data_IF_232539278645
#
_entry.id   IF_232539278645
#
_cell.length_a   1.000
_cell.length_b   1.000
_cell.length_c   1.000
_cell.angle_alpha   90.00
_cell.angle_beta   90.00
_cell.angle_gamma   90.00
#
_symmetry.space_group_name_H-M   'P 1'
#
loop_
_entity.id
_entity.type
_entity.pdbx_description
1 polymer ?
#
# COMPACT_ATOMS: atom_id res chain seq x y z
N UNK A 1 -4.00 2.38 -49.70
CA UNK A 1 -3.23 3.23 -49.85
C UNK A 1 -4.41 3.73 -48.72
N UNK A 2 -4.17 3.27 -47.07
CA UNK A 2 -5.54 3.73 -46.00
C UNK A 2 -4.38 4.47 -45.19
N UNK A 3 -4.71 5.66 -45.43
CA UNK A 3 -4.35 6.72 -44.16
C UNK A 3 -5.05 6.69 -42.91
N UNK A 4 -4.90 6.66 -41.66
CA UNK A 4 -5.32 6.62 -40.39
C UNK A 4 -5.97 7.34 -40.11
N UNK A 5 -7.30 7.44 -39.89
CA UNK A 5 -8.48 8.36 -38.79
C UNK A 5 -7.38 8.51 -37.67
N UNK A 6 -7.18 9.79 -37.76
CA UNK A 6 -6.83 11.11 -36.65
C UNK A 6 -8.24 11.20 -35.28
N UNK A 7 -8.61 11.38 -34.26
CA UNK A 7 -9.18 11.67 -33.65
C UNK A 7 -8.67 12.82 -32.75
N UNK A 8 -8.88 13.90 -33.63
CA UNK A 8 -8.88 15.26 -33.06
C UNK A 8 -9.81 16.53 -33.28
N UNK A 9 -10.52 16.70 -32.22
CA UNK A 9 -11.26 18.07 -32.02
C UNK A 9 -12.56 17.78 -32.57
N UNK A 10 -13.81 18.10 -32.32
CA UNK A 10 -14.83 18.97 -31.83
C UNK A 10 -15.00 20.19 -32.79
N UNK A 11 -15.94 20.40 -33.15
CA UNK A 11 -17.08 20.89 -32.41
C UNK A 11 -18.33 21.54 -33.80
N UNK A 12 -19.89 21.33 -33.25
CA UNK A 12 -20.69 22.08 -34.02
C UNK A 12 -21.75 21.57 -35.29
N UNK A 13 -23.24 21.42 -33.48
CA UNK A 13 -24.61 21.98 -34.25
C UNK A 13 -25.55 21.22 -35.42
N UNK A 14 -26.75 20.99 -34.90
CA UNK A 14 -27.68 20.53 -34.19
C UNK A 14 -28.45 19.25 -34.53
N UNK A 15 -29.17 18.76 -33.73
CA UNK A 15 -30.64 19.32 -32.44
C UNK A 15 -30.28 18.39 -31.79
N UNK A 16 -31.22 18.32 -29.83
CA UNK A 16 -31.42 18.11 -28.76
C UNK A 16 -33.03 17.91 -28.68
N UNK A 17 -33.44 16.47 -28.59
CA UNK A 17 -34.67 16.32 -27.66
C UNK A 17 -33.70 16.54 -25.96
N UNK A 18 -34.65 17.41 -25.25
CA UNK A 18 -34.43 18.23 -24.24
C UNK A 18 -34.92 16.87 -22.92
N UNK A 19 -33.94 16.57 -22.28
CA UNK A 19 -34.29 15.90 -21.10
C UNK A 19 -34.29 16.63 -19.90
N UNK A 20 -34.62 16.89 -19.11
CA UNK A 20 -34.56 17.41 -18.09
C UNK A 20 -33.79 17.08 -17.09
N UNK A 21 -32.59 17.55 -16.90
CA UNK A 21 -31.73 17.37 -15.78
C UNK A 21 -32.33 17.20 -14.17
N UNK A 22 -32.73 15.95 -13.52
CA UNK A 22 -32.77 15.98 -12.28
C UNK A 22 -31.56 15.53 -11.83
N UNK A 23 -30.60 15.93 -11.13
CA UNK A 23 -29.36 15.55 -10.28
C UNK A 23 -30.49 14.80 -9.00
N UNK A 24 -29.94 13.68 -9.17
CA UNK A 24 -30.78 12.92 -7.15
C UNK A 24 -29.76 13.40 -6.26
N UNK A 25 -30.09 14.02 -5.38
CA UNK A 25 -29.49 14.20 -4.38
C UNK A 25 -29.05 13.13 -2.83
N UNK A 26 -28.27 13.14 -2.52
CA UNK A 26 -28.11 12.22 -0.98
C UNK A 26 -30.02 12.19 -0.11
N UNK A 27 -30.24 13.25 -0.31
CA UNK A 27 -31.73 14.10 0.64
C UNK A 27 -33.11 13.12 0.00
N UNK A 28 -33.13 13.23 -1.64
CA UNK A 28 -34.07 12.06 -2.32
C UNK A 28 -33.98 11.19 -1.89
N UNK A 29 -32.85 10.64 -2.31
CA UNK A 29 -32.42 8.92 -1.47
C UNK A 29 -33.32 8.44 -0.21
N UNK A 30 -32.84 9.34 0.68
CA UNK A 30 -33.02 9.62 2.32
C UNK A 30 -34.87 9.63 2.52
N UNK A 31 -35.44 10.33 1.79
CA UNK A 31 -36.75 10.32 1.44
C UNK A 31 -37.77 9.87 0.95
N UNK A 32 -37.00 8.87 -0.17
CA UNK A 32 -37.75 7.98 -0.59
C UNK A 32 -37.31 6.07 0.52
N UNK A 33 -36.37 6.13 0.97
CA UNK A 33 -36.25 5.50 2.36
C UNK A 33 -37.25 5.73 3.32
N UNK A 34 -37.35 6.42 4.21
CA UNK A 34 -38.33 6.81 5.15
C UNK A 34 -39.54 6.92 4.63
N UNK A 35 -39.90 7.84 3.32
CA UNK A 35 -41.17 7.72 2.72
C UNK A 35 -41.96 6.25 2.48
N UNK A 36 -40.47 5.24 2.01
CA UNK A 36 -41.35 4.04 1.77
C UNK A 36 -41.91 2.80 3.07
N UNK A 37 -41.44 3.84 4.03
CA UNK A 37 -41.68 2.67 5.62
C UNK A 37 -42.99 3.17 5.80
N UNK A 38 -43.49 4.35 5.69
CA UNK A 38 -44.70 5.27 5.41
C UNK A 38 -46.01 4.48 4.79
N UNK A 39 -45.48 4.21 3.73
CA UNK A 39 -46.90 3.72 2.80
C UNK A 39 -47.05 2.03 2.85
N UNK A 40 -46.25 1.26 3.43
CA UNK A 40 -46.51 -0.05 3.93
C UNK A 40 -47.92 -0.44 5.63
N UNK A 41 -48.00 0.94 6.20
CA UNK A 41 -49.22 1.42 7.18
C UNK A 41 -50.37 1.76 6.93
N UNK A 42 -50.42 2.66 5.32
CA UNK A 42 -51.44 3.22 5.18
C UNK A 42 -51.98 2.52 3.71
N UNK A 43 -51.76 1.31 3.35
CA UNK A 43 -52.61 0.32 2.56
C UNK A 43 -53.23 -0.60 3.11
N UNK A 44 -52.92 -1.19 4.90
CA UNK A 44 -53.97 -1.85 5.57
C UNK A 44 -55.48 -1.10 5.86
N UNK A 45 -55.63 -0.13 5.30
CA UNK A 45 -56.53 0.51 6.07
C UNK A 45 -58.08 0.95 4.99
N UNK A 46 -58.05 0.56 3.59
CA UNK A 46 -58.60 0.92 2.71
C UNK A 46 -58.99 0.19 1.43
N UNK A 47 -59.26 -1.70 2.24
CA UNK A 47 -60.18 -2.75 2.03
C UNK A 47 -61.23 -3.33 2.51
N UNK A 48 -61.99 -2.27 2.93
CA UNK A 48 -63.45 -2.33 3.38
C UNK A 48 -64.48 -1.06 2.80
N UNK A 49 -64.74 -1.55 1.59
CA UNK A 49 -65.89 -1.06 1.46
C UNK A 49 -66.41 -0.93 -0.04
N UNK A 50 -66.55 -1.98 -0.82
CA UNK A 50 -68.10 -1.77 -2.26
C UNK A 50 -67.86 -3.63 -2.52
N UNK A 51 -69.00 -3.95 -2.54
CA UNK A 51 -69.71 -4.89 -2.92
C UNK A 51 -69.83 -4.68 -4.52
N UNK A 52 -69.91 -5.78 -5.31
CA UNK A 52 -71.06 -6.37 -6.25
C UNK A 52 -70.11 -7.19 -6.91
N UNK A 53 -71.07 -8.63 -7.55
CA UNK A 53 -70.10 -10.03 -7.71
C UNK A 53 -70.31 -10.12 -9.17
N UNK A 54 -69.02 -10.61 -9.67
CA UNK A 54 -68.55 -11.54 -10.79
C UNK A 54 -68.62 -13.01 -10.61
N UNK A 55 -68.51 -13.70 -10.35
CA UNK A 55 -68.20 -15.62 -10.32
C UNK A 55 -66.83 -15.53 -10.93
N UNK A 56 -65.56 -15.61 -10.45
CA UNK A 56 -64.54 -15.75 -10.60
C UNK A 56 -63.48 -16.58 -9.93
N UNK A 57 -64.35 -17.78 -9.17
CA UNK A 57 -63.33 -18.47 -8.31
C UNK A 57 -62.18 -19.38 -9.17
N UNK A 58 -62.07 -19.30 -9.97
CA UNK A 58 -61.00 -20.13 -11.09
C UNK A 58 -59.68 -19.38 -11.19
N UNK A 59 -59.82 -18.07 -11.45
CA UNK A 59 -58.33 -17.15 -11.81
C UNK A 59 -57.93 -16.69 -10.34
N UNK A 60 -58.79 -16.53 -9.37
CA UNK A 60 -58.06 -16.63 -8.11
C UNK A 60 -57.09 -17.83 -7.46
N UNK A 61 -57.18 -19.30 -8.15
CA UNK A 61 -56.60 -20.14 -8.07
C UNK A 61 -55.47 -20.12 -8.58
N UNK A 62 -55.76 -20.11 -9.86
CA UNK A 62 -54.58 -20.01 -10.37
C UNK A 62 -53.27 -18.95 -10.51
N UNK A 63 -54.15 -17.64 -9.57
CA UNK A 63 -53.09 -16.43 -9.08
C UNK A 63 -52.69 -17.00 -7.96
N UNK A 64 -52.98 -17.15 -7.04
CA UNK A 64 -52.55 -17.99 -5.77
C UNK A 64 -51.80 -19.04 -6.29
N UNK A 65 -51.92 -19.84 -7.22
CA UNK A 65 -50.89 -21.04 -7.27
C UNK A 65 -49.84 -20.88 -7.90
N UNK A 66 -49.50 -19.38 -9.14
CA UNK A 66 -48.90 -19.09 -9.55
C UNK A 66 -47.82 -18.12 -8.80
N UNK A 67 -48.62 -17.15 -7.51
CA UNK A 67 -48.21 -16.42 -6.69
C UNK A 67 -47.05 -17.22 -5.20
N UNK A 68 -47.21 -19.00 -5.10
CA UNK A 68 -47.37 -19.48 -4.03
C UNK A 68 -45.55 -20.36 -5.05
N UNK A 69 -45.79 -20.21 -6.44
CA UNK A 69 -44.88 -20.81 -7.43
C UNK A 69 -43.79 -19.95 -7.44
N UNK A 70 -44.15 -18.63 -7.71
CA UNK A 70 -42.94 -17.25 -7.55
C UNK A 70 -42.58 -17.41 -5.78
N UNK A 71 -43.30 -17.44 -5.06
CA UNK A 71 -42.58 -16.97 -3.90
C UNK A 71 -41.99 -18.20 -3.29
N UNK A 72 -42.24 -19.55 -4.20
CA UNK A 72 -40.88 -20.85 -3.60
C UNK A 72 -40.16 -20.53 -4.50
N UNK A 73 -39.97 -20.00 -6.01
CA UNK A 73 -38.85 -20.25 -6.76
C UNK A 73 -38.58 -19.15 -6.12
N UNK A 74 -38.65 -17.73 -6.05
CA UNK A 74 -37.88 -16.48 -4.98
C UNK A 74 -37.49 -17.15 -4.27
N UNK A 75 -37.73 -17.64 -2.92
CA UNK A 75 -37.47 -18.37 -1.80
C UNK A 75 -36.20 -19.06 -2.33
N UNK A 76 -36.32 -20.34 -2.71
CA UNK A 76 -34.83 -21.25 -3.84
C UNK A 76 -34.13 -20.53 -4.35
N UNK A 77 -34.26 -19.45 -5.18
CA UNK A 77 -33.62 -18.38 -5.60
C UNK A 77 -32.84 -17.42 -4.22
N UNK A 78 -33.61 -17.17 -3.49
CA UNK A 78 -33.26 -16.68 -1.91
C UNK A 78 -32.18 -17.82 -1.36
N UNK A 79 -32.39 -19.08 -1.30
CA UNK A 79 -31.60 -19.73 -0.41
C UNK A 79 -30.61 -19.80 -1.57
N UNK A 80 -30.32 -19.97 -2.80
CA UNK A 80 -29.29 -19.85 -3.76
C UNK A 80 -28.35 -19.21 -3.23
N UNK A 81 -29.07 -17.70 -3.29
CA UNK A 81 -28.48 -16.46 -3.29
C UNK A 81 -27.79 -16.64 -1.84
N UNK A 82 -28.33 -16.98 -0.43
CA UNK A 82 -27.66 -17.11 0.77
C UNK A 82 -26.62 -18.22 0.80
N UNK A 83 -26.83 -19.30 -0.24
CA UNK A 83 -25.19 -20.18 -0.44
C UNK A 83 -24.03 -19.02 -1.16
N UNK A 84 -24.36 -18.20 -1.48
CA UNK A 84 -23.66 -17.26 -2.02
C UNK A 84 -23.45 -15.67 -0.62
N UNK A 85 -23.78 -16.31 0.76
CA UNK A 85 -23.12 -14.94 1.45
C UNK A 85 -21.95 -14.31 0.65
N UNK A 86 -22.09 -12.97 0.59
CA UNK A 86 -21.63 -11.89 0.32
C UNK A 86 -20.10 -12.19 0.98
N UNK A 87 -19.49 -12.32 -0.41
CA UNK A 87 -17.97 -12.71 -0.74
C UNK A 87 -17.36 -11.44 0.51
N UNK A 88 -17.15 -12.15 1.76
CA UNK A 88 -16.34 -11.20 2.79
C UNK A 88 -15.35 -11.24 2.39
N UNK A 89 -14.97 -10.30 1.54
CA UNK A 89 -13.06 -10.35 1.37
C UNK A 89 -12.69 -10.40 2.51
N UNK A 90 -12.09 -11.57 2.33
CA UNK A 90 -10.97 -11.44 3.45
C UNK A 90 -9.83 -9.87 3.97
N UNK A 91 -10.47 -9.93 5.10
CA UNK A 91 -10.09 -8.55 5.95
C UNK A 91 -8.49 -8.69 5.62
N UNK A 92 -7.83 -8.35 4.60
CA UNK A 92 -6.49 -7.78 4.25
C UNK A 92 -5.49 -6.39 5.31
N UNK A 93 -4.35 -6.77 5.25
CA UNK A 93 -3.60 -5.65 6.59
C UNK A 93 -3.22 -6.30 7.73
N UNK A 94 -2.27 -5.81 8.03
CA UNK A 94 -1.76 -5.86 9.94
C UNK A 94 -0.94 -4.67 9.90
N UNK A 95 -1.11 -5.13 11.37
CA UNK A 95 -0.80 -3.29 11.70
C UNK A 95 0.63 -3.60 11.85
N UNK A 96 1.19 -2.96 11.59
CA UNK A 96 2.94 -2.49 11.79
C UNK A 96 3.36 -2.00 13.06
N UNK A 97 2.45 -1.46 13.76
CA UNK A 97 2.87 -0.90 14.98
C UNK A 97 1.87 -0.74 16.07
N UNK A 98 2.62 -1.89 17.20
CA UNK A 98 2.26 -1.50 18.68
C UNK A 98 2.11 -0.51 19.15
N UNK A 99 2.85 -0.83 20.83
CA UNK A 99 2.48 0.16 22.17
C UNK A 99 3.62 0.86 21.84
N UNK A 100 3.89 1.98 21.37
CA UNK A 100 5.06 2.94 21.33
C UNK A 100 5.91 2.89 23.16
N UNK A 101 6.90 3.03 22.75
CA UNK A 101 8.07 2.93 24.28
C UNK A 101 7.98 4.80 24.64
N UNK A 102 8.66 4.60 25.78
CA UNK A 102 9.10 6.61 26.09
C UNK A 102 9.96 7.11 25.40
N UNK A 103 9.89 7.67 24.51
CA UNK A 103 10.90 8.21 23.75
C UNK A 103 11.99 9.07 24.83
N UNK A 104 13.38 7.94 24.26
CA UNK A 104 14.57 8.71 24.78
C UNK A 104 14.58 10.31 24.66
N UNK A 105 14.86 10.30 26.45
CA UNK A 105 15.24 12.09 26.53
C UNK A 105 16.49 12.51 25.23
N UNK A 106 15.68 13.60 24.75
CA UNK A 106 16.22 14.46 23.66
C UNK A 106 17.77 14.82 24.57
N UNK A 107 19.00 14.58 23.45
CA UNK A 107 20.20 15.09 24.51
C UNK A 107 20.11 16.49 24.38
N UNK A 108 20.64 16.99 24.94
CA UNK A 108 20.44 18.70 25.14
C UNK A 108 21.97 19.05 24.25
N UNK A 109 21.79 19.71 23.09
CA UNK A 109 22.93 20.27 22.16
C UNK A 109 24.24 20.52 23.33
N UNK A 110 25.31 20.00 22.70
CA UNK A 110 26.01 20.39 23.57
C UNK A 110 27.11 21.66 23.52
N UNK A 111 26.31 22.19 24.48
CA UNK A 111 26.65 23.69 24.30
C UNK A 111 27.71 24.28 24.66
N UNK A 112 28.97 23.43 25.19
CA UNK A 112 30.14 24.12 26.03
C UNK A 112 31.07 23.80 24.77
N UNK A 113 31.26 23.59 23.57
CA UNK A 113 32.21 22.90 22.70
C UNK A 113 31.85 23.15 21.09
N UNK A 114 30.85 23.66 20.69
CA UNK A 114 30.09 23.61 19.14
C UNK A 114 30.95 25.43 19.15
N UNK A 115 31.61 25.00 17.63
CA UNK A 115 32.65 26.56 17.64
C UNK A 115 31.37 27.62 17.11
N UNK A 116 30.30 26.85 16.42
CA UNK A 116 29.00 27.46 16.14
C UNK A 116 28.72 28.88 17.35
N UNK A 117 28.74 28.05 18.85
CA UNK A 117 27.81 29.16 19.80
C UNK A 117 29.06 30.07 20.42
N UNK A 118 30.27 29.66 20.37
CA UNK A 118 31.64 30.60 20.36
C UNK A 118 31.44 31.64 19.35
N UNK A 119 31.35 31.75 18.45
CA UNK A 119 31.33 32.94 17.60
C UNK A 119 29.88 33.94 17.75
N UNK A 120 28.81 33.88 18.05
CA UNK A 120 27.70 33.88 19.02
C UNK A 120 28.11 34.47 20.01
N UNK A 121 29.05 34.51 20.53
CA UNK A 121 29.62 34.57 21.98
C UNK A 121 30.28 35.87 22.07
N UNK A 122 31.27 35.97 21.13
CA UNK A 122 32.47 36.94 20.60
C UNK A 122 31.41 38.24 19.93
N UNK A 123 30.51 37.61 19.89
CA UNK A 123 29.53 38.88 18.63
C UNK A 123 28.69 39.75 19.85
N UNK A 124 28.33 39.68 21.08
CA UNK A 124 27.38 40.32 21.65
C UNK A 124 26.12 40.03 22.11
N UNK A 125 26.20 38.79 20.96
CA UNK A 125 24.64 38.07 21.72
C UNK A 125 24.92 37.41 22.61
N UNK A 126 26.22 36.94 23.12
CA UNK A 126 26.36 36.51 24.59
C UNK A 126 25.32 37.09 25.60
N UNK A 127 25.03 38.14 25.75
CA UNK A 127 24.40 39.25 26.43
C UNK A 127 22.82 38.49 26.49
N UNK A 128 22.33 38.09 25.21
CA UNK A 128 20.79 37.56 25.06
C UNK A 128 20.89 36.34 25.52
N UNK A 129 21.35 35.48 25.43
CA UNK A 129 21.89 33.92 26.21
C UNK A 129 21.37 34.24 27.85
N UNK A 130 22.25 34.83 28.12
CA UNK A 130 22.58 35.11 29.23
C UNK A 130 21.32 35.91 30.43
N UNK A 131 20.45 37.02 29.63
CA UNK A 131 19.49 37.89 30.18
C UNK A 131 18.32 37.51 30.24
N UNK A 132 18.03 36.09 29.38
CA UNK A 132 16.23 35.81 29.38
C UNK A 132 15.96 34.55 30.37
N UNK A 133 17.40 34.03 30.63
CA UNK A 133 16.85 32.63 31.55
C UNK A 133 16.29 31.35 30.02
N UNK A 134 15.83 31.44 29.20
CA UNK A 134 15.29 30.99 28.39
C UNK A 134 16.34 30.04 28.20
N UNK A 135 16.39 28.55 28.06
CA UNK A 135 16.83 27.53 27.56
C UNK A 135 17.78 28.12 25.95
N UNK A 136 18.94 27.67 26.17
CA UNK A 136 19.62 27.88 24.56
C UNK A 136 19.08 26.55 23.58
N UNK A 137 18.17 25.94 23.89
CA UNK A 137 17.04 24.67 23.91
C UNK A 137 16.02 25.42 23.02
N UNK A 138 15.39 26.35 23.64
CA UNK A 138 14.13 27.62 22.55
C UNK A 138 14.83 28.34 21.72
N UNK A 139 16.15 28.59 21.61
CA UNK A 139 16.69 29.53 20.89
C UNK A 139 16.93 28.55 19.58
N UNK A 140 17.55 27.26 19.83
CA UNK A 140 17.99 26.52 18.60
C UNK A 140 16.43 26.15 17.91
N UNK A 141 15.74 25.81 18.63
CA UNK A 141 13.98 25.25 18.40
C UNK A 141 13.41 26.47 17.49
N UNK A 142 13.50 27.97 18.25
CA UNK A 142 13.62 28.76 17.17
C UNK A 142 14.50 29.46 15.86
N UNK A 143 15.50 28.80 15.35
CA UNK A 143 15.90 28.91 14.64
C UNK A 143 15.66 27.91 13.74
N UNK A 144 15.55 26.54 14.21
CA UNK A 144 15.01 25.32 13.53
C UNK A 144 13.46 25.59 12.91
N UNK A 145 12.59 26.07 13.54
CA UNK A 145 11.75 26.18 13.18
C UNK A 145 11.42 27.52 12.14
N UNK A 146 12.28 28.38 12.02
CA UNK A 146 11.86 29.54 11.18
C UNK A 146 12.86 29.34 10.09
N UNK A 147 13.37 28.11 9.89
CA UNK A 147 14.30 28.27 8.59
C UNK A 147 15.82 28.49 8.79
N UNK A 148 16.41 29.55 10.16
CA UNK A 148 17.39 30.22 10.04
C UNK A 148 18.71 29.03 10.22
N UNK A 149 18.35 28.26 10.49
CA UNK A 149 19.53 27.02 10.99
C UNK A 149 20.42 26.32 9.60
N UNK A 150 19.41 26.06 8.12
CA UNK A 150 19.42 25.86 7.21
C UNK A 150 20.39 26.96 6.32
N UNK A 151 19.83 28.28 6.74
CA UNK A 151 20.71 29.19 5.98
C UNK A 151 21.89 29.54 6.54
N UNK A 152 21.85 29.47 7.93
CA UNK A 152 23.44 29.61 9.06
C UNK A 152 24.49 28.52 8.50
N UNK A 153 23.83 27.10 8.04
CA UNK A 153 24.53 26.14 7.33
C UNK A 153 25.02 26.42 6.14
N UNK A 154 23.97 27.01 5.24
CA UNK A 154 25.06 26.98 3.77
C UNK A 154 25.84 27.66 4.15
N UNK A 155 26.32 29.40 4.80
CA UNK A 155 26.75 30.24 4.93
C UNK A 155 27.91 29.85 5.40
N UNK A 156 28.08 28.76 6.58
CA UNK A 156 29.24 28.32 7.03
C UNK A 156 29.70 27.33 6.26
N UNK A 157 29.31 26.44 5.41
CA UNK A 157 29.47 25.50 4.35
C UNK A 157 29.80 24.19 5.39
N UNK A 158 29.64 24.32 6.44
CA UNK A 158 29.47 22.96 7.51
C UNK A 158 28.62 22.62 8.59
N UNK A 159 28.13 21.82 8.63
CA UNK A 159 27.44 21.38 10.06
C UNK A 159 28.11 20.36 10.97
N UNK A 160 27.69 20.94 12.31
CA UNK A 160 28.66 20.65 13.54
C UNK A 160 27.88 19.31 13.79
N UNK A 161 28.58 18.53 14.60
CA UNK A 161 28.07 16.93 14.77
C UNK A 161 26.95 17.06 16.25
N UNK A 162 27.36 17.85 17.03
CA UNK A 162 26.20 18.40 18.10
C UNK A 162 24.86 18.52 17.27
N UNK A 163 25.32 19.69 16.55
CA UNK A 163 23.85 20.34 16.16
C UNK A 163 23.35 18.93 14.99
N UNK A 164 23.79 18.79 14.24
CA UNK A 164 23.30 17.56 13.35
C UNK A 164 22.44 15.99 14.21
N UNK A 165 23.26 15.61 15.27
CA UNK A 165 22.68 14.50 16.47
C UNK A 165 21.44 15.81 16.90
N UNK A 166 21.58 16.63 17.10
CA UNK A 166 20.21 16.60 17.46
C UNK A 166 19.26 17.29 17.16
N UNK A 167 19.43 17.76 15.95
CA UNK A 167 18.12 17.85 15.29
C UNK A 167 17.89 16.46 14.26
N UNK A 168 18.92 15.73 13.85
CA UNK A 168 18.23 14.62 13.84
C UNK A 168 17.22 13.80 14.80
N UNK A 169 17.91 13.61 16.20
CA UNK A 169 17.20 13.35 17.27
C UNK A 169 15.63 13.64 17.42
N UNK A 170 15.35 14.95 17.51
CA UNK A 170 14.40 16.53 17.28
C UNK A 170 13.45 15.65 16.50
N UNK A 171 13.69 15.69 15.11
CA UNK A 171 12.71 14.98 14.21
C UNK A 171 12.37 13.67 14.08
N UNK A 172 12.87 12.55 15.18
CA UNK A 172 12.60 11.28 15.48
C UNK A 172 11.82 11.09 16.56
N UNK A 173 12.07 12.15 17.56
CA UNK A 173 11.18 12.15 19.03
C UNK A 173 10.64 13.18 19.78
N UNK A 174 10.58 14.18 18.68
CA UNK A 174 10.02 15.42 19.43
C UNK A 174 8.67 15.10 19.32
N UNK A 175 7.52 15.85 20.22
CA UNK A 175 5.90 15.56 20.48
C UNK A 175 5.49 16.88 19.21
N UNK A 176 6.56 18.05 19.16
CA UNK A 176 5.98 19.22 18.93
C UNK A 176 6.08 18.84 17.12
N UNK A 177 4.90 18.86 16.30
CA UNK A 177 4.73 18.74 14.68
C UNK A 177 5.53 20.07 14.72
N UNK A 178 5.19 21.21 14.46
CA UNK A 178 6.12 22.05 13.96
C UNK A 178 7.87 21.72 13.94
N UNK A 179 8.22 21.58 14.89
CA UNK A 179 9.34 20.88 15.75
C UNK A 179 10.06 19.90 14.62
N UNK A 180 9.69 18.63 14.84
CA UNK A 180 9.65 17.61 13.78
C UNK A 180 10.08 17.87 12.44
N UNK A 181 8.65 18.49 12.13
CA UNK A 181 8.95 18.58 10.73
C UNK A 181 9.54 19.45 9.85
N UNK A 182 9.85 20.62 10.99
CA UNK A 182 10.91 21.62 10.58
C UNK A 182 12.45 21.01 10.82
N UNK A 183 12.71 20.16 11.40
CA UNK A 183 13.91 19.23 12.19
C UNK A 183 14.13 17.88 10.34
N UNK A 184 13.02 17.63 9.84
CA UNK A 184 12.92 17.19 8.75
C UNK A 184 13.53 17.56 7.36
N UNK A 185 12.80 18.85 7.29
CA UNK A 185 13.18 19.45 6.10
C UNK A 185 14.32 20.26 6.16
N UNK A 186 15.15 20.58 7.61
CA UNK A 186 16.36 21.04 7.30
C UNK A 186 17.05 19.73 6.86
N UNK A 187 16.86 18.43 7.67
CA UNK A 187 17.81 17.51 6.67
C UNK A 187 17.47 17.15 5.26
N UNK A 188 16.47 16.68 5.17
CA UNK A 188 15.75 17.11 3.18
C UNK A 188 16.86 17.95 2.69
N UNK A 189 16.94 19.70 3.34
CA UNK A 189 17.30 20.40 2.18
C UNK A 189 19.04 20.20 2.51
N UNK A 190 19.87 19.89 3.90
CA UNK A 190 21.17 19.60 3.83
C UNK A 190 21.86 18.80 2.86
N UNK A 191 21.03 17.64 3.00
CA UNK A 191 21.04 16.46 1.93
C UNK A 191 20.43 16.60 0.94
N UNK A 192 19.79 17.19 0.07
CA UNK A 192 19.19 17.07 -1.66
C UNK A 192 19.93 18.15 -1.86
N UNK A 193 19.99 19.36 -1.52
CA UNK A 193 20.66 20.27 -1.57
C UNK A 193 21.88 20.50 -2.46
N UNK A 194 21.99 21.23 -3.37
CA UNK A 194 23.56 21.23 -4.28
C UNK A 194 23.49 22.87 -5.19
N UNK A 195 24.70 22.78 -4.34
CA UNK A 195 24.84 24.54 -4.94
C UNK A 195 25.48 24.31 -6.36
N UNK A 196 25.69 26.13 -7.05
CA UNK A 196 26.00 25.53 -8.24
C UNK A 196 27.28 25.18 -8.55
N UNK A 197 27.37 23.68 -9.06
CA UNK A 197 28.35 23.02 -9.59
C UNK A 197 28.24 21.70 -8.99
N UNK A 198 27.21 21.24 -8.48
CA UNK A 198 27.15 19.96 -8.24
C UNK A 198 28.07 19.57 -6.42
N UNK A 199 28.14 20.18 -5.94
CA UNK A 199 28.92 20.46 -4.52
C UNK A 199 27.77 20.16 -3.44
N UNK A 200 27.87 19.43 -2.44
CA UNK A 200 27.24 19.61 -1.19
C UNK A 200 26.76 20.77 -0.69
N UNK A 201 25.97 21.27 -0.36
CA UNK A 201 25.54 22.73 0.26
C UNK A 201 26.41 22.89 2.02
N UNK A 202 26.76 21.89 2.53
CA UNK A 202 27.69 21.12 3.53
C UNK A 202 28.77 20.15 4.00
N UNK A 203 29.43 20.26 4.76
CA UNK A 203 30.23 18.91 4.79
C UNK A 203 29.63 18.77 6.15
N UNK A 204 29.37 17.53 6.30
CA UNK A 204 28.87 16.69 7.20
C UNK A 204 29.99 16.23 7.68
N UNK A 205 29.88 16.46 9.46
CA UNK A 205 31.02 15.78 10.09
C UNK A 205 30.32 14.42 10.91
N UNK A 206 29.10 14.83 10.84
CA UNK A 206 27.68 13.49 11.18
C UNK A 206 26.92 12.59 10.88
N UNK A 207 26.80 11.71 10.33
CA UNK A 207 26.11 11.29 9.55
C UNK A 207 24.50 10.24 10.08
N UNK A 208 23.69 10.49 9.97
CA UNK A 208 22.64 9.52 10.61
C UNK A 208 23.04 7.64 9.86
N UNK A 209 23.10 7.34 11.30
CA UNK A 209 23.40 6.08 11.49
C UNK A 209 21.93 4.72 11.32
N UNK A 210 22.16 3.86 10.57
CA UNK A 210 21.32 2.52 10.45
C UNK A 210 20.63 2.16 12.15
N UNK A 211 21.85 2.36 12.78
CA UNK A 211 20.88 2.09 14.36
C UNK A 211 20.12 3.12 14.54
N UNK A 212 20.53 4.21 14.68
CA UNK A 212 19.53 5.18 15.17
C UNK A 212 18.23 5.94 14.52
N UNK A 213 18.17 4.82 13.17
CA UNK A 213 16.52 4.79 12.67
C UNK A 213 16.05 3.48 12.96
N UNK A 214 16.64 2.34 13.23
CA UNK A 214 16.51 1.36 13.70
C UNK A 214 15.66 1.41 15.02
N UNK A 215 16.17 1.74 15.77
CA UNK A 215 16.04 2.16 16.98
C UNK A 215 15.10 3.19 17.49
N UNK A 216 14.71 4.20 17.04
CA UNK A 216 13.26 5.09 16.18
C UNK A 216 12.25 4.30 16.34
N UNK A 217 12.33 3.34 15.15
CA UNK A 217 10.95 2.55 14.63
C UNK A 217 10.68 1.57 15.67
N UNK A 218 11.79 0.98 16.42
CA UNK A 218 11.51 0.09 17.52
C UNK A 218 11.10 0.52 18.83
N UNK A 219 11.36 1.87 19.38
CA UNK A 219 10.58 2.94 20.14
C UNK A 219 9.46 3.26 19.64
N UNK A 220 9.24 3.31 18.10
CA UNK A 220 7.80 3.61 17.74
C UNK A 220 6.56 2.31 17.70
N UNK A 221 7.76 1.48 18.89
CA UNK A 221 6.57 -0.22 18.84
C UNK A 221 6.44 -0.96 17.58
N UNK A 222 7.25 -0.46 16.30
CA UNK A 222 7.51 -1.36 15.11
C UNK A 222 7.19 -3.13 15.65
N UNK A 223 6.15 -3.92 15.01
CA UNK A 223 5.77 -5.09 15.13
C UNK A 223 6.84 -6.09 14.39
N UNK A 224 8.41 -6.03 15.07
CA UNK A 224 8.95 -7.27 13.85
C UNK A 224 8.04 -8.45 13.80
N UNK A 225 8.09 -8.85 11.93
CA UNK A 225 6.89 -9.81 11.57
C UNK A 225 7.83 -10.88 11.89
N UNK A 226 6.44 -11.78 13.10
CA UNK A 226 7.16 -12.82 13.79
C UNK A 226 7.14 -14.02 13.14
N UNK A 227 7.88 -15.06 13.19
CA UNK A 227 7.66 -16.34 12.41
C UNK A 227 6.24 -17.27 13.07
N UNK A 228 5.82 -16.54 13.52
CA UNK A 228 4.22 -17.31 14.30
C UNK A 228 3.27 -16.67 14.23
N UNK A 229 2.52 -16.43 13.46
CA UNK A 229 1.01 -14.75 13.56
C UNK A 229 0.66 -15.09 14.94
N UNK A 230 0.69 -15.02 15.94
CA UNK A 230 0.15 -14.75 17.40
C UNK A 230 -0.09 -13.23 17.29
N UNK A 231 -1.07 -13.00 17.02
CA UNK A 231 -1.95 -11.32 17.09
C UNK A 231 -1.65 -11.24 18.51
N UNK A 232 -0.86 -9.85 18.52
CA UNK A 232 -0.63 -9.48 20.10
C UNK A 232 -1.81 -8.93 20.05
N UNK A 233 -2.30 -9.69 21.91
CA UNK A 233 -3.04 -9.20 22.74
C UNK A 233 -2.80 -7.16 22.88
N UNK A 234 -4.31 -6.94 22.64
CA UNK A 234 -4.55 -5.65 22.97
C UNK A 234 -4.17 -5.23 24.05
N UNK A 235 -3.64 -4.45 24.77
CA UNK A 235 -3.16 -4.10 25.79
C UNK A 235 -4.13 -2.80 26.03
N UNK A 236 -5.39 -3.02 27.29
CA UNK A 236 -6.30 -1.86 27.24
C UNK A 236 -5.85 -1.16 28.34
N UNK A 237 -4.23 -0.92 28.00
CA UNK A 237 -3.61 0.64 29.42
C UNK A 237 -3.53 1.78 28.22
N UNK A 238 -3.49 2.42 28.71
CA UNK A 238 -3.50 3.95 27.69
C UNK A 238 -2.30 4.78 27.23
N UNK A 239 -1.76 3.58 26.51
CA UNK A 239 -0.85 3.31 25.86
C UNK A 239 -0.79 4.27 24.49
N UNK A 240 0.07 5.40 23.50
CA UNK A 240 -0.26 5.78 22.46
C UNK A 240 -0.16 4.39 21.42
N UNK A 241 -1.40 3.23 21.04
CA UNK A 241 -1.72 3.02 20.12
C UNK A 241 -1.34 3.36 18.54
N UNK A 242 -0.26 3.06 17.36
CA UNK A 242 -0.84 3.35 16.30
C UNK A 242 0.67 4.16 15.77
N UNK A 243 0.73 4.70 14.42
CA UNK A 243 2.28 5.19 14.19
C UNK A 243 2.43 5.93 14.20
N UNK A 244 3.54 6.47 14.83
CA UNK A 244 4.01 7.68 15.87
C UNK A 244 3.26 9.05 14.63
N UNK A 245 3.67 10.25 15.48
CA UNK A 245 3.16 11.39 14.65
C UNK A 245 4.66 11.53 13.98
N UNK A 246 5.59 11.47 13.89
CA UNK A 246 6.52 11.28 13.32
C UNK A 246 7.40 10.23 12.39
N UNK A 247 6.47 9.30 11.93
CA UNK A 247 6.38 8.44 11.08
C UNK A 247 7.05 9.14 9.72
N UNK A 248 6.31 10.37 9.22
CA UNK A 248 6.54 10.76 8.11
C UNK A 248 7.74 11.22 8.00
N UNK A 249 8.22 12.01 9.04
CA UNK A 249 9.80 12.46 9.09
C UNK A 249 10.70 11.84 8.68
N UNK A 250 10.63 10.40 9.60
CA UNK A 250 11.53 9.06 9.27
C UNK A 250 11.37 8.68 7.97
N UNK A 251 10.07 8.50 7.31
CA UNK A 251 9.68 8.06 5.75
C UNK A 251 10.84 9.03 4.86
N UNK A 252 10.45 10.73 5.31
CA UNK A 252 10.94 11.44 3.93
C UNK A 252 12.85 11.48 4.63
N UNK A 253 13.02 11.28 5.71
CA UNK A 253 14.70 11.34 6.10
C UNK A 253 15.38 10.45 5.31
N UNK A 254 14.85 8.59 5.49
CA UNK A 254 15.19 7.56 4.79
C UNK A 254 15.27 7.96 3.28
N UNK A 255 14.37 8.14 2.91
CA UNK A 255 14.18 8.46 1.71
C UNK A 255 15.58 9.94 0.79
N UNK A 256 15.74 10.67 1.69
CA UNK A 256 16.87 11.95 1.42
C UNK A 256 17.97 10.90 1.83
N UNK A 257 18.14 9.95 2.76
CA UNK A 257 19.68 9.22 3.15
C UNK A 257 19.79 8.56 2.04
N UNK A 258 18.79 7.81 1.32
CA UNK A 258 19.24 7.13 0.16
C UNK A 258 19.98 7.74 -1.22
N UNK A 259 18.67 8.53 -1.28
CA UNK A 259 19.52 9.60 -2.64
C UNK A 259 20.75 9.91 -2.46
N UNK A 260 21.50 10.23 -1.19
CA UNK A 260 22.78 10.73 -1.22
C UNK A 260 23.67 9.73 -1.34
N UNK A 261 23.74 8.30 -1.81
CA UNK A 261 24.40 7.19 -1.63
C UNK A 261 25.89 7.58 -2.18
N UNK A 262 25.96 8.31 -3.42
CA UNK A 262 27.49 8.70 -4.26
C UNK A 262 27.93 9.48 -3.90
N UNK A 263 27.58 10.64 -2.74
CA UNK A 263 28.54 11.48 -1.87
C UNK A 263 28.52 10.65 -0.79
N UNK A 264 27.67 10.03 0.23
CA UNK A 264 27.92 9.31 1.40
C UNK A 264 27.12 8.42 1.37
N UNK A 265 28.37 7.25 1.49
CA UNK A 265 27.13 5.81 1.74
C UNK A 265 27.07 5.76 3.64
N UNK A 266 25.95 6.07 3.77
CA UNK A 266 25.15 6.21 4.90
C UNK A 266 24.88 4.34 5.63
N UNK A 267 24.41 3.55 3.98
CA UNK A 267 24.08 2.32 4.68
C UNK A 267 25.10 1.25 4.37
N UNK A 268 25.37 0.46 5.02
CA UNK A 268 25.22 -0.54 3.95
C UNK A 268 24.43 -1.81 3.48
N UNK A 269 24.99 -2.85 2.05
CA UNK A 269 23.88 -3.07 1.38
C UNK A 269 22.89 -3.92 2.32
N UNK A 270 23.31 -4.68 3.69
CA UNK A 270 21.97 -5.66 4.36
C UNK A 270 21.60 -4.88 5.00
N UNK A 271 22.33 -3.84 5.84
CA UNK A 271 20.88 -2.81 6.31
C UNK A 271 19.95 -2.02 5.56
N UNK A 272 20.20 -1.75 4.32
CA UNK A 272 19.32 -1.38 3.32
C UNK A 272 18.37 -2.50 2.71
N UNK A 273 18.51 -3.65 2.74
CA UNK A 273 18.04 -4.80 2.76
C UNK A 273 16.82 -5.03 3.80
N UNK A 274 17.23 -4.39 4.88
CA UNK A 274 16.30 -4.39 6.42
C UNK A 274 15.17 -3.14 6.16
N UNK A 275 15.96 -2.05 5.88
CA UNK A 275 14.60 -1.17 5.68
C UNK A 275 13.80 -1.22 4.52
N UNK A 276 14.19 -2.34 3.37
CA UNK A 276 13.24 -2.03 2.32
C UNK A 276 12.33 -3.09 2.98
N UNK A 277 12.84 -4.06 3.59
CA UNK A 277 11.50 -4.67 4.08
C UNK A 277 10.49 -4.65 4.90
N UNK A 278 11.06 -3.16 5.95
CA UNK A 278 10.68 -2.48 6.87
C UNK A 278 9.32 -1.80 5.99
N UNK A 279 9.81 -0.84 4.97
CA UNK A 279 8.87 -0.14 4.07
C UNK A 279 8.11 -1.15 3.31
N UNK A 280 8.13 -2.20 2.90
CA UNK A 280 7.47 -2.57 2.36
C UNK A 280 6.16 -3.63 2.88
N UNK A 281 6.64 -3.68 4.45
CA UNK A 281 5.33 -3.88 5.73
C UNK A 281 5.10 -2.38 6.00
N UNK A 282 5.02 -1.79 5.72
CA UNK A 282 4.28 -0.29 6.09
C UNK A 282 3.15 -0.39 4.60
N UNK A 283 3.00 -0.86 3.40
CA UNK A 283 2.07 -1.29 2.68
C UNK A 283 1.20 -2.25 3.17
N UNK A 284 1.05 -3.26 4.12
CA UNK A 284 0.09 -3.88 5.13
C UNK A 284 -0.64 -3.05 5.82
N UNK A 285 -0.22 -2.33 6.79
CA UNK A 285 -0.37 -1.40 7.22
C UNK A 285 -1.61 -0.24 7.14
N UNK A 286 -2.69 -0.42 7.23
CA UNK A 286 -3.93 0.10 6.91
C UNK A 286 -3.93 1.79 7.44
N UNK A 287 -3.43 2.12 8.87
CA UNK A 287 -3.44 2.91 9.24
C UNK A 287 -1.88 3.97 8.20
N UNK A 288 -1.31 3.62 7.44
CA UNK A 288 -0.53 4.22 6.91
C UNK A 288 -0.82 4.66 5.49
N UNK A 289 -1.97 4.09 4.91
CA UNK A 289 -2.38 4.12 3.51
C UNK A 289 -2.45 5.72 3.32
N UNK A 290 -2.78 6.80 4.26
CA UNK A 290 -2.77 8.39 3.79
C UNK A 290 -0.98 8.55 3.85
N UNK A 291 -0.22 7.76 3.91
CA UNK A 291 1.21 7.70 3.62
C UNK A 291 1.55 7.43 2.61
N UNK A 292 0.63 7.29 1.63
CA UNK A 292 1.16 6.42 0.24
C UNK A 292 2.14 7.12 -0.41
N UNK A 293 1.96 8.64 -1.07
CA UNK A 293 3.12 9.04 -1.31
C UNK A 293 4.33 8.81 -1.10
N UNK A 294 4.80 9.58 0.10
CA UNK A 294 5.64 9.56 1.08
C UNK A 294 6.63 8.03 1.17
N UNK A 295 5.67 7.39 1.06
CA UNK A 295 6.20 5.59 1.06
C UNK A 295 6.64 5.40 -0.39
N UNK A 296 5.80 5.88 -0.96
CA UNK A 296 6.07 5.60 -2.59
C UNK A 296 7.86 5.96 -3.05
N UNK A 297 7.73 7.11 -2.62
CA UNK A 297 8.45 8.15 -3.06
C UNK A 297 10.15 7.22 -1.93
N UNK A 298 9.87 6.84 -0.71
CA UNK A 298 10.57 6.42 -0.32
C UNK A 298 11.46 4.84 -0.72
N UNK A 299 10.33 4.06 -1.11
CA UNK A 299 10.00 3.06 -1.69
C UNK A 299 11.12 2.88 -2.73
N UNK A 300 10.70 4.26 -3.81
CA UNK A 300 11.85 4.12 -4.55
C UNK A 300 13.43 4.75 -4.68
N UNK A 301 12.99 5.44 -3.56
CA UNK A 301 14.48 6.26 -3.14
C UNK A 301 15.40 4.91 -2.49
N UNK A 302 14.98 3.67 -1.77
CA UNK A 302 15.36 2.54 -1.34
C UNK A 302 15.93 1.55 -2.89
N UNK A 303 15.18 1.17 -3.32
CA UNK A 303 15.06 0.13 -4.33
C UNK A 303 16.32 1.19 -5.81
N UNK A 304 16.60 2.54 -5.74
CA UNK A 304 17.68 3.02 -6.65
C UNK A 304 19.22 3.24 -5.53
N UNK A 305 19.02 3.09 -4.58
CA UNK A 305 20.26 2.74 -3.49
C UNK A 305 20.85 2.39 -4.20
N UNK A 306 20.54 0.49 -4.62
CA UNK A 306 21.45 -0.53 -4.56
C UNK A 306 22.11 -0.04 -6.37
N UNK A 307 23.05 -0.87 -5.90
CA UNK A 307 24.01 -0.87 -7.44
C UNK A 307 23.25 -2.02 -8.40
N UNK A 308 23.81 -2.03 -8.98
CA UNK A 308 23.22 -3.15 -10.49
C UNK A 308 23.82 -4.61 -9.61
N UNK A 309 24.87 -4.32 -9.99
CA UNK A 309 25.93 -5.70 -9.33
C UNK A 309 25.19 -6.27 -7.74
N UNK A 310 24.66 -5.46 -6.56
CA UNK A 310 24.32 -5.57 -5.49
C UNK A 310 22.59 -5.92 -5.92
N UNK A 311 22.29 -5.63 -6.74
CA UNK A 311 20.23 -5.41 -6.88
C UNK A 311 19.52 -7.37 -6.99
N UNK A 312 20.58 -7.74 -7.80
CA UNK A 312 19.73 -9.31 -7.86
C UNK A 312 19.57 -9.79 -6.72
N UNK A 313 20.93 -10.57 -5.99
CA UNK A 313 21.38 -10.80 -4.75
C UNK A 313 20.12 -10.16 -4.03
N UNK A 314 20.42 -9.10 -3.71
CA UNK A 314 19.40 -8.26 -2.46
C UNK A 314 18.16 -8.56 -2.95
N UNK A 315 17.56 -8.35 -4.03
CA UNK A 315 16.01 -8.46 -4.23
C UNK A 315 15.84 -9.80 -4.33
N UNK A 316 16.53 -10.98 -4.13
CA UNK A 316 16.30 -12.07 -4.01
C UNK A 316 16.23 -12.29 -2.52
N UNK A 317 16.97 -11.93 -1.43
CA UNK A 317 16.98 -12.26 -0.30
C UNK A 317 15.83 -11.55 0.41
N UNK A 318 15.39 -10.45 -0.05
CA UNK A 318 14.43 -9.58 0.52
C UNK A 318 13.14 -10.23 0.10
N UNK A 319 13.08 -10.70 -1.05
CA UNK A 319 11.71 -11.58 -1.52
C UNK A 319 11.14 -12.41 -0.34
N UNK A 320 12.44 -13.23 -0.42
CA UNK A 320 12.74 -14.39 0.37
C UNK A 320 12.53 -14.51 1.86
N UNK A 321 12.51 -13.31 2.35
CA UNK A 321 12.65 -12.83 3.65
C UNK A 321 11.23 -12.28 4.35
N UNK A 322 10.60 -11.89 3.02
CA UNK A 322 9.19 -11.55 3.25
C UNK A 322 8.30 -12.05 3.05
N UNK A 323 8.57 -13.00 1.56
CA UNK A 323 7.30 -14.32 1.88
C UNK A 323 7.62 -15.05 2.88
N UNK A 324 8.29 -15.29 3.52
CA UNK A 324 7.95 -16.27 5.04
C UNK A 324 7.60 -16.08 5.77
N UNK A 325 7.32 -14.66 6.09
CA UNK A 325 6.88 -13.94 7.03
C UNK A 325 4.93 -13.69 6.88
N UNK A 326 4.73 -13.96 5.39
CA UNK A 326 3.41 -13.06 4.66
C UNK A 326 2.50 -14.49 4.76
N UNK A 327 1.26 -13.99 5.84
CA UNK A 327 0.29 -14.90 5.71
C UNK A 327 -0.61 -15.40 4.61
N UNK A 328 -0.53 -16.41 4.09
CA UNK A 328 -0.77 -16.97 3.09
C UNK A 328 -2.37 -16.65 2.27
N UNK A 329 -2.71 -15.19 2.46
CA UNK A 329 -3.57 -15.13 2.07
C UNK A 329 -3.50 -13.33 1.20
N UNK A 330 -4.93 -12.82 1.10
CA UNK A 330 -4.92 -11.37 0.00
C UNK A 330 -3.24 -10.62 0.89
N UNK A 331 -3.10 -10.78 1.74
CA UNK A 331 -1.36 -9.78 1.93
C UNK A 331 -0.52 -10.44 0.86
N UNK A 332 -0.32 -11.54 0.66
CA UNK A 332 0.68 -11.50 -0.69
C UNK A 332 0.11 -10.85 -1.60
N UNK A 333 -1.04 -11.12 -2.13
CA UNK A 333 -1.35 -9.65 -3.30
C UNK A 333 -1.04 -8.43 -2.69
N UNK A 334 -1.20 -7.94 -1.80
CA UNK A 334 -1.06 -6.44 -1.38
C UNK A 334 0.55 -6.09 -1.27
N UNK A 335 1.41 -6.62 -0.88
CA UNK A 335 3.01 -6.73 -1.32
C UNK A 335 3.13 -6.81 -2.33
N UNK A 336 2.74 -7.44 -2.84
CA UNK A 336 3.10 -7.71 -4.93
C UNK A 336 2.38 -6.16 -5.06
N UNK A 337 1.50 -5.95 -4.93
CA UNK A 337 0.65 -4.76 -5.82
C UNK A 337 1.24 -3.21 -5.50
N UNK A 338 1.83 -3.49 -3.43
CA UNK A 338 2.50 -1.95 -3.55
C UNK A 338 3.79 -1.86 -4.18
N UNK A 339 4.73 -2.93 -4.77
CA UNK A 339 5.40 -2.22 -5.50
C UNK A 339 5.11 -1.69 -6.80
N UNK A 340 4.98 -0.40 -6.55
CA UNK A 340 4.66 0.45 -8.15
C UNK A 340 6.06 1.01 -8.64
N UNK A 341 6.36 0.86 -10.01
CA UNK A 341 6.91 1.48 -10.81
C UNK A 341 6.83 0.65 -12.00
N UNK A 342 7.46 1.21 -12.94
CA UNK A 342 7.39 0.68 -14.61
C UNK A 342 8.84 0.35 -14.92
N UNK A 343 9.66 1.08 -14.08
CA UNK A 343 11.26 0.15 -13.97
C UNK A 343 11.61 -0.65 -14.03
N UNK A 344 12.72 -1.28 -14.60
CA UNK A 344 13.31 -2.53 -14.79
C UNK A 344 13.40 -3.31 -13.22
N UNK A 345 13.96 -2.19 -12.27
CA UNK A 345 14.38 -2.87 -11.09
C UNK A 345 12.84 -3.12 -10.25
N UNK A 346 12.07 -2.56 -10.17
CA UNK A 346 10.69 -2.10 -9.68
C UNK A 346 9.78 -3.80 -10.06
N UNK A 347 9.42 -3.76 -11.60
CA UNK A 347 8.97 -5.23 -12.05
C UNK A 347 10.46 -6.00 -11.36
N UNK A 348 11.59 -6.52 -11.49
CA UNK A 348 12.28 -7.47 -11.33
C UNK A 348 12.02 -7.75 -9.17
N UNK A 349 11.58 -6.92 -8.19
CA UNK A 349 11.39 -7.47 -7.64
C UNK A 349 10.12 -7.63 -7.62
N UNK A 350 9.03 -7.04 -7.65
CA UNK A 350 7.80 -7.54 -8.41
C UNK A 350 7.85 -9.03 -8.43
N UNK A 351 8.64 -9.24 -9.50
CA UNK A 351 8.41 -10.66 -9.96
C UNK A 351 9.25 -11.64 -8.71
N UNK A 352 10.04 -11.38 -7.91
CA UNK A 352 10.97 -12.04 -6.94
C UNK A 352 10.02 -12.23 -5.45
N UNK A 353 9.07 -11.09 -5.49
CA UNK A 353 8.23 -11.30 -4.70
C UNK A 353 7.34 -12.25 -5.15
N UNK A 354 6.78 -12.03 -5.87
CA UNK A 354 5.68 -13.48 -6.45
C UNK A 354 6.40 -15.01 -6.65
N UNK A 355 7.47 -14.48 -7.17
CA UNK A 355 8.03 -16.18 -6.88
C UNK A 355 8.08 -16.61 -5.44
N UNK A 356 9.05 -15.85 -4.84
CA UNK A 356 8.68 -16.59 -3.19
C UNK A 356 7.60 -16.68 -2.42
N UNK A 357 6.70 -15.88 -2.56
CA UNK A 357 5.25 -15.76 -2.22
C UNK A 357 4.47 -17.32 -2.85
N UNK A 358 4.75 -17.33 -3.98
CA UNK A 358 4.43 -18.83 -5.06
C UNK A 358 5.13 -20.25 -4.00
N UNK A 359 6.84 -19.94 -3.64
CA UNK A 359 7.08 -20.99 -3.22
C UNK A 359 6.62 -21.17 -2.04
N UNK A 360 6.76 -20.23 -0.86
CA UNK A 360 5.92 -20.79 0.40
C UNK A 360 4.57 -21.00 0.39
N UNK A 361 3.63 -20.35 -0.53
CA UNK A 361 2.41 -21.20 -0.73
C UNK A 361 2.49 -22.55 -1.11
N UNK A 362 3.23 -22.91 -1.60
CA UNK A 362 3.09 -24.47 -2.01
C UNK A 362 3.73 -25.49 -0.74
N UNK A 363 4.54 -24.84 0.26
CA UNK A 363 5.13 -25.27 1.11
C UNK A 363 6.90 -25.48 1.01
N UNK A 364 7.49 -24.77 0.34
CA UNK A 364 8.67 -24.88 -0.26
C UNK A 364 8.95 -26.31 -1.11
N UNK A 365 7.91 -26.75 -1.77
CA UNK A 365 7.59 -28.19 -2.67
C UNK A 365 8.60 -27.49 -3.89
N UNK A 366 8.25 -25.93 -4.32
CA UNK A 366 8.86 -26.09 -5.24
C UNK A 366 9.79 -24.93 -5.27
N UNK A 367 10.65 -24.68 -6.75
CA UNK A 367 11.88 -23.70 -6.73
C UNK A 367 11.45 -22.56 -7.91
N UNK A 368 10.87 -23.18 -9.26
CA UNK A 368 10.88 -22.44 -10.22
C UNK A 368 9.53 -21.93 -10.91
N UNK A 369 9.90 -21.15 -11.46
CA UNK A 369 8.28 -20.82 -12.07
C UNK A 369 7.90 -22.32 -12.98
N UNK A 370 8.61 -22.70 -13.90
CA UNK A 370 7.97 -24.02 -14.36
C UNK A 370 7.73 -25.09 -13.37
N UNK A 371 8.16 -25.37 -12.34
CA UNK A 371 7.39 -26.54 -11.35
C UNK A 371 6.35 -25.96 -10.88
N UNK A 372 6.46 -24.81 -10.50
CA UNK A 372 5.03 -24.32 -10.01
C UNK A 372 4.02 -24.23 -10.83
N UNK A 373 4.08 -24.18 -12.38
CA UNK A 373 2.65 -23.95 -13.44
C UNK A 373 2.77 -25.23 -13.82
N UNK A 374 3.64 -26.38 -13.51
CA UNK A 374 3.28 -28.22 -14.08
C UNK A 374 2.58 -28.83 -12.59
N UNK A 375 2.36 -28.00 -11.17
CA UNK A 375 1.53 -28.09 -10.72
C UNK A 375 0.21 -27.81 -10.87
N UNK A 376 0.38 -26.53 -10.96
CA UNK A 376 -0.96 -25.61 -11.31
C UNK A 376 -1.63 -26.61 -12.63
N UNK A 377 -0.93 -26.78 -13.29
CA UNK A 377 -1.86 -27.40 -14.84
C UNK A 377 -2.46 -28.65 -14.50
N UNK A 378 -1.64 -29.82 -13.83
CA UNK A 378 -2.56 -30.89 -13.25
C UNK A 378 -3.64 -30.87 -12.03
N UNK A 379 -4.10 -29.58 -11.38
CA UNK A 379 -4.89 -29.30 -10.68
C UNK A 379 -6.49 -29.39 -11.22
N UNK A 380 -7.20 -30.53 -10.29
CA UNK A 380 -8.33 -30.79 -11.09
C UNK A 380 -9.44 -29.84 -10.38
N UNK A 381 -9.72 -28.62 -11.28
CA UNK A 381 -10.82 -27.98 -11.15
C UNK A 381 -12.01 -28.24 -10.90
N UNK A 382 -12.27 -29.30 -11.53
CA UNK A 382 -14.15 -30.27 -10.74
C UNK A 382 -14.39 -30.75 -9.73
N UNK A 383 -12.89 -31.22 -9.15
CA UNK A 383 -13.04 -31.43 -7.66
C UNK A 383 -13.52 -30.61 -6.56
N UNK A 384 -15.02 -31.21 -5.93
CA UNK A 384 -15.63 -30.43 -4.89
C UNK A 384 -14.20 -29.52 -3.77
N UNK A 385 -13.29 -30.39 -3.75
CA UNK A 385 -12.29 -29.75 -2.71
C UNK A 385 -11.38 -28.89 -3.33
N UNK A 386 -11.71 -28.70 -4.28
CA UNK A 386 -10.65 -27.36 -4.82
C UNK A 386 -10.68 -25.89 -3.98
N UNK A 387 -10.01 -25.26 -3.62
CA UNK A 387 -9.89 -23.76 -3.17
C UNK A 387 -9.61 -22.98 -4.06
N UNK A 388 -10.94 -22.24 -4.74
CA UNK A 388 -10.71 -21.52 -5.86
C UNK A 388 -10.02 -20.01 -5.67
N UNK A 389 -10.24 -19.88 -4.02
CA UNK A 389 -9.53 -18.83 -3.33
C UNK A 389 -8.41 -18.90 -3.40
N UNK A 390 -7.46 -19.83 -2.64
CA UNK A 390 -5.93 -20.37 -3.00
C UNK A 390 -5.31 -20.07 -4.55
N UNK A 391 -6.53 -20.47 -5.69
CA UNK A 391 -6.13 -20.65 -6.78
C UNK A 391 -6.05 -19.06 -7.74
N UNK A 392 -6.79 -18.41 -7.31
CA UNK A 392 -7.16 -16.61 -7.21
C UNK A 392 -5.70 -16.06 -7.01
N UNK A 393 -5.60 -16.14 -5.51
CA UNK A 393 -4.41 -15.98 -4.76
C UNK A 393 -2.84 -16.23 -6.13
N UNK A 394 -2.74 -17.84 -6.67
CA UNK A 394 -2.14 -18.23 -7.46
C UNK A 394 -1.83 -17.44 -8.77
N UNK A 395 -3.01 -17.28 -9.37
CA UNK A 395 -3.69 -16.97 -10.61
C UNK A 395 -2.78 -15.40 -10.55
N UNK A 396 -2.91 -14.25 -9.52
CA UNK A 396 -2.61 -12.98 -9.50
C UNK A 396 -1.29 -13.30 -9.16
N UNK A 397 -0.83 -13.72 -8.66
CA UNK A 397 0.98 -13.83 -8.00
C UNK A 397 1.91 -14.41 -9.79
N UNK A 398 1.26 -15.24 -10.71
CA UNK A 398 1.94 -15.69 -11.42
C UNK A 398 2.06 -14.89 -12.64
N UNK A 399 0.60 -14.06 -12.73
CA UNK A 399 0.23 -13.17 -14.01
C UNK A 399 1.76 -12.08 -13.27
N UNK A 400 1.93 -11.99 -12.43
CA UNK A 400 3.34 -10.95 -11.70
C UNK A 400 4.72 -11.45 -12.21
N UNK A 401 4.83 -12.30 -11.64
CA UNK A 401 5.93 -13.30 -11.74
C UNK A 401 6.62 -13.27 -13.28
N UNK A 402 5.52 -13.73 -14.41
CA UNK A 402 5.65 -13.19 -15.73
C UNK A 402 6.09 -12.10 -16.13
N UNK A 403 4.98 -11.15 -15.50
CA UNK A 403 5.63 -9.70 -15.89
C UNK A 403 7.21 -9.44 -16.59
N UNK A 404 7.87 -9.90 -15.74
CA UNK A 404 9.26 -9.59 -16.14
C UNK A 404 10.52 -11.04 -16.74
N UNK A 405 9.87 -12.00 -16.25
CA UNK A 405 10.33 -12.97 -17.63
C UNK A 405 10.22 -12.70 -18.94
N UNK A 406 10.41 -12.68 -19.74
CA UNK A 406 10.34 -12.35 -20.96
C UNK A 406 10.21 -13.82 -21.72
N UNK A 407 8.45 -14.04 -21.04
CA UNK A 407 8.19 -15.45 -21.41
C UNK A 407 7.84 -14.81 -23.44
N UNK A 408 7.05 -13.75 -23.82
CA UNK A 408 6.72 -13.59 -24.83
C UNK A 408 8.27 -13.83 -26.02
N UNK A 409 9.62 -13.75 -25.52
CA UNK A 409 10.43 -13.16 -26.68
C UNK A 409 10.80 -14.75 -27.23
N UNK A 410 10.51 -16.02 -26.27
CA UNK A 410 11.16 -17.38 -26.41
C UNK A 410 10.20 -18.14 -26.19
N UNK A 411 9.93 -19.26 -27.35
CA UNK A 411 9.05 -20.53 -27.54
C UNK A 411 9.50 -21.21 -25.61
N UNK A 412 9.51 -20.78 -24.62
CA UNK A 412 9.59 -21.09 -23.34
C UNK A 412 8.51 -22.21 -23.12
N UNK A 413 8.86 -23.28 -22.52
CA UNK A 413 7.89 -24.25 -21.77
C UNK A 413 7.34 -23.71 -20.88
N UNK A 414 7.24 -22.81 -19.85
CA UNK A 414 6.49 -21.98 -19.28
C UNK A 414 5.62 -21.15 -19.69
N UNK A 415 5.86 -20.74 -21.07
CA UNK A 415 4.40 -19.85 -22.18
C UNK A 415 3.39 -21.49 -22.11
N UNK A 416 3.64 -22.45 -22.68
CA UNK A 416 2.86 -22.99 -22.93
C UNK A 416 2.07 -23.20 -21.60
N UNK A 417 2.77 -24.18 -20.66
CA UNK A 417 2.25 -24.19 -18.99
C UNK A 417 1.06 -23.28 -18.66
N UNK A 418 1.30 -22.19 -18.87
CA UNK A 418 0.73 -20.72 -18.59
C UNK A 418 -0.29 -20.70 -18.99
N UNK A 419 -0.38 -20.80 -20.40
CA UNK A 419 -1.44 -20.98 -21.67
C UNK A 419 -2.25 -22.17 -21.25
N UNK A 420 -1.98 -23.44 -21.10
CA UNK A 420 -2.61 -24.31 -20.51
C UNK A 420 -3.83 -24.19 -18.88
N UNK A 421 -2.67 -23.36 -18.38
CA UNK A 421 -3.55 -23.52 -17.14
C UNK A 421 -4.74 -22.69 -16.92
N UNK A 422 -4.33 -21.29 -17.92
CA UNK A 422 -5.58 -20.14 -17.80
C UNK A 422 -6.62 -20.62 -18.83
N UNK A 423 -6.06 -21.66 -19.99
CA UNK A 423 -7.23 -21.99 -20.18
C UNK A 423 -8.31 -23.36 -19.22
N UNK A 424 -7.62 -23.98 -19.05
CA UNK A 424 -8.27 -25.24 -18.06
C UNK A 424 -9.37 -23.93 -16.75
N UNK A 425 -8.36 -22.94 -16.23
CA UNK A 425 -9.68 -22.06 -15.34
C UNK A 425 -10.37 -21.67 -16.03
N UNK A 426 -10.19 -21.36 -17.43
CA UNK A 426 -11.17 -20.80 -17.95
C UNK A 426 -12.53 -21.22 -18.45
N UNK A 427 -11.88 -22.74 -19.19
CA UNK A 427 -13.05 -23.43 -19.46
C UNK A 427 -13.72 -24.75 -18.62
N UNK A 428 -13.05 -25.17 -17.88
CA UNK A 428 -12.90 -26.29 -16.82
C UNK A 428 -14.27 -25.67 -15.57
N UNK A 429 -13.98 -24.40 -14.95
CA UNK A 429 -14.77 -23.49 -14.20
C UNK A 429 -16.24 -23.24 -14.76
N UNK A 430 -17.10 -24.09 -15.05
CA UNK A 430 -18.63 -23.78 -15.47
C UNK A 430 -18.82 -22.37 -15.33
N UNK A 431 -19.82 -21.57 -16.24
CA UNK A 431 -20.38 -19.93 -15.44
C UNK A 431 -21.45 -20.25 -14.36
N UNK A 432 -21.73 -21.53 -13.80
CA UNK A 432 -22.71 -21.79 -13.11
C UNK A 432 -22.17 -22.46 -11.99
N UNK A 433 -20.96 -22.71 -11.87
CA UNK A 433 -20.19 -22.72 -10.81
C UNK A 433 -20.34 -21.73 -9.31
N UNK A 434 -21.02 -21.76 -8.72
CA UNK A 434 -21.54 -20.87 -7.44
C UNK A 434 -20.13 -20.88 -5.92
N UNK A 435 -19.45 -21.89 -6.29
CA UNK A 435 -18.19 -22.07 -5.67
C UNK A 435 -17.57 -20.65 -5.45
N UNK A 436 -17.51 -20.07 -4.05
CA UNK A 436 -16.57 -18.81 -3.52
C UNK A 436 -15.01 -18.58 -4.45
N UNK A 437 -14.96 -17.24 -5.05
CA UNK A 437 -13.97 -17.08 -6.24
C UNK A 437 -14.00 -18.03 -7.54
N UNK A 438 -14.68 -18.80 -7.68
CA UNK A 438 -14.82 -19.20 -8.85
C UNK A 438 -14.98 -18.68 -10.17
N UNK A 439 -15.90 -17.52 -10.35
CA UNK A 439 -16.47 -16.82 -11.16
C UNK A 439 -15.73 -15.80 -11.09
N UNK A 440 -14.44 -15.44 -10.14
CA UNK A 440 -13.49 -14.36 -10.51
C UNK A 440 -12.17 -15.01 -10.82
N UNK A 441 -11.42 -16.15 -10.74
CA UNK A 441 -10.85 -17.02 -11.33
C UNK A 441 -11.06 -17.42 -12.46
N UNK A 442 -12.31 -17.62 -13.26
CA UNK A 442 -12.68 -18.08 -14.65
C UNK A 442 -12.39 -16.39 -15.27
N UNK A 443 -13.02 -15.52 -14.41
CA UNK A 443 -13.12 -14.18 -15.31
C UNK A 443 -11.86 -13.66 -15.83
N UNK A 444 -11.46 -13.69 -14.58
CA UNK A 444 -9.64 -13.62 -15.03
C UNK A 444 -8.46 -13.98 -15.62
N UNK A 445 -8.82 -15.55 -15.68
CA UNK A 445 -8.51 -16.15 -16.35
C UNK A 445 -8.93 -16.11 -17.68
N UNK A 446 -10.02 -15.48 -18.16
CA UNK A 446 -10.83 -15.35 -19.42
C UNK A 446 -9.74 -14.07 -20.06
N UNK A 447 -9.70 -12.98 -19.24
CA UNK A 447 -8.95 -11.80 -19.31
C UNK A 447 -7.45 -11.84 -20.02
N UNK A 448 -6.81 -12.92 -19.37
CA UNK A 448 -5.06 -13.00 -19.36
C UNK A 448 -5.23 -13.66 -20.42
N UNK A 449 -6.32 -14.60 -20.77
CA UNK A 449 -6.05 -15.33 -22.20
C UNK A 449 -6.29 -14.27 -23.73
N UNK A 450 -7.16 -13.70 -23.67
CA UNK A 450 -7.53 -12.36 -24.27
C UNK A 450 -6.43 -11.29 -24.31
N UNK A 451 -5.53 -10.77 -23.64
CA UNK A 451 -4.68 -10.46 -23.17
C UNK A 451 -3.08 -10.63 -24.03
N UNK A 452 -3.22 -12.19 -24.29
CA UNK A 452 -2.05 -13.42 -24.83
C UNK A 452 -2.70 -13.29 -26.36
N UNK A 453 -3.35 -13.45 -26.34
CA UNK A 453 -3.92 -13.25 -28.31
C UNK A 453 -3.27 -12.11 -28.94
N UNK A 454 -3.71 -11.03 -28.19
CA UNK A 454 -3.61 -9.23 -28.82
C UNK A 454 -2.62 -9.31 -28.72
N UNK A 455 -1.53 -9.76 -27.50
CA UNK A 455 0.10 -9.84 -27.89
C UNK A 455 0.89 -10.50 -29.11
N UNK A 456 -0.08 -11.62 -29.41
CA UNK A 456 0.29 -12.66 -30.02
C UNK A 456 0.72 -12.39 -31.79
N UNK A 457 -0.62 -11.11 -32.23
CA UNK A 457 -0.78 -10.33 -33.61
C UNK A 457 -0.19 -9.43 -33.33
N UNK A 458 0.52 -8.52 -32.49
CA UNK A 458 1.05 -7.61 -32.89
C UNK A 458 2.76 -7.82 -32.52
#
# INVERSE_FOLDING_TARGET
MEEPLDFEQEDFLSHAPRLPSKVIGMDDLLSDFYGGKNKTVDQSSRHLKASNGYDSDEDDKRVAQNETYLRKFVEDCEKQASIGSEDDVPIWGRRAFGTQKAFPQLEKPVTASSVFFQNFSETGFASIFNSNGESVEIFLEGLLTNGWLSHLVATTGSLEDSIASWTFHTMLYSSVEDLHVSACDFWCSILLSENEGDQPLAKLGWTPSYSVLKDSISNYGYLWPAFNGTDCEISEDGACEGPPLNICSWIRALSACCQIRNRYQIFSTTEMQELLEVVIWFYLDRHLLGLALELNGCFHSIVHYFLDSEWEDSCAKVAASIAFRVPKDLNCLRIVECVTGTDNRTKYLKSQLALHLLIVCFDNKVKSAEEILELLASVNLKENSCDFFKLYIYLVLIENLLLVYRPFQEKSKVVDLWYQYLHNCSTQITSTDWRSYASKVRSKASYLLQNMALKSSS
#
